data_IF_750302627481
#
_entry.id   IF_750302627481
#
_cell.length_a   1.000
_cell.length_b   1.000
_cell.length_c   1.000
_cell.angle_alpha   90.00
_cell.angle_beta   90.00
_cell.angle_gamma   90.00
#
_symmetry.space_group_name_H-M   'P 1'
#
loop_
_entity.id
_entity.type
_entity.pdbx_description
1 polymer ?
#
# COMPACT_ATOMS: atom_id res chain seq x y z
N UNK A 1 -61.11 21.55 5.97
CA UNK A 1 -61.11 20.95 7.55
C UNK A 1 -61.15 19.70 7.63
N UNK A 2 -60.19 18.87 6.84
CA UNK A 2 -60.08 17.71 7.38
C UNK A 2 -58.85 17.29 6.81
N UNK A 3 -57.88 18.01 6.42
CA UNK A 3 -56.15 17.80 6.75
C UNK A 3 -55.93 18.21 8.26
N UNK A 4 -56.42 18.88 9.13
CA UNK A 4 -55.37 18.96 10.57
C UNK A 4 -56.17 18.11 11.77
N UNK A 5 -57.42 16.81 10.98
CA UNK A 5 -57.10 15.74 12.46
C UNK A 5 -56.39 14.69 11.63
N UNK A 6 -55.26 14.32 10.94
CA UNK A 6 -54.18 13.76 10.80
C UNK A 6 -53.10 13.63 11.76
N UNK A 7 -53.23 14.92 12.21
CA UNK A 7 -51.77 15.33 13.05
C UNK A 7 -52.30 14.96 14.53
N UNK A 8 -53.35 14.92 14.41
CA UNK A 8 -54.51 15.18 16.27
C UNK A 8 -53.88 13.39 17.35
N UNK A 9 -53.37 13.22 16.67
CA UNK A 9 -53.38 11.46 17.57
C UNK A 9 -52.52 12.15 18.88
N UNK A 10 -53.31 11.81 19.66
CA UNK A 10 -52.89 12.13 21.55
C UNK A 10 -51.32 11.33 21.98
N UNK A 11 -50.78 10.88 21.53
CA UNK A 11 -49.87 10.09 22.08
C UNK A 11 -48.53 10.65 22.10
N UNK A 12 -48.44 11.16 23.02
CA UNK A 12 -47.12 12.12 23.38
C UNK A 12 -45.94 11.03 23.35
N UNK A 13 -44.39 11.40 22.91
CA UNK A 13 -43.59 10.42 23.06
C UNK A 13 -43.65 10.36 24.51
N UNK A 14 -43.47 9.02 24.93
CA UNK A 14 -43.46 8.93 26.34
C UNK A 14 -41.51 9.10 27.07
N UNK A 15 -41.66 9.47 28.04
CA UNK A 15 -40.07 9.41 28.28
C UNK A 15 -38.91 8.46 28.17
N UNK A 16 -40.18 7.35 28.70
CA UNK A 16 -39.36 6.05 28.31
C UNK A 16 -39.41 5.67 27.07
N UNK A 17 -40.27 6.05 25.88
CA UNK A 17 -39.57 5.80 24.67
C UNK A 17 -38.45 6.43 24.28
N UNK A 18 -38.09 7.46 24.29
CA UNK A 18 -37.55 8.66 24.40
C UNK A 18 -35.53 7.94 24.47
N UNK A 19 -36.06 8.06 26.32
CA UNK A 19 -34.52 7.27 26.58
C UNK A 19 -34.34 5.78 26.06
N UNK A 20 -35.30 5.26 25.58
CA UNK A 20 -35.09 3.42 24.31
C UNK A 20 -34.53 4.24 23.29
N UNK A 21 -35.06 5.04 22.50
CA UNK A 21 -34.40 5.60 21.35
C UNK A 21 -32.94 5.98 21.46
N UNK A 22 -32.53 7.05 22.43
CA UNK A 22 -31.42 7.25 22.68
C UNK A 22 -30.29 6.06 22.90
N UNK A 23 -30.70 5.18 23.92
CA UNK A 23 -30.28 3.73 24.39
C UNK A 23 -30.20 3.50 23.01
N UNK A 24 -30.31 3.21 22.11
CA UNK A 24 -30.72 2.21 20.78
C UNK A 24 -29.62 3.14 19.58
N UNK A 25 -29.82 4.26 20.26
CA UNK A 25 -28.49 5.15 18.96
C UNK A 25 -27.30 5.08 19.37
N UNK A 26 -27.33 5.23 20.64
CA UNK A 26 -26.43 5.09 21.16
C UNK A 26 -25.67 4.24 21.15
N UNK A 27 -25.79 2.71 21.64
CA UNK A 27 -25.23 1.26 20.97
C UNK A 27 -25.15 1.20 20.13
N UNK A 28 -25.90 1.62 18.83
CA UNK A 28 -25.56 1.78 17.18
C UNK A 28 -24.81 2.58 16.52
N UNK A 29 -24.67 3.68 17.31
CA UNK A 29 -23.42 4.44 16.81
C UNK A 29 -22.20 3.97 17.32
N UNK A 30 -22.26 3.92 18.61
CA UNK A 30 -21.05 3.19 19.15
C UNK A 30 -20.55 1.78 18.20
N UNK A 31 -21.39 0.56 18.23
CA UNK A 31 -21.10 -0.49 17.29
C UNK A 31 -20.79 0.08 15.86
N UNK A 32 -21.08 1.17 15.17
CA UNK A 32 -21.22 1.28 13.91
C UNK A 32 -19.51 1.96 14.00
N UNK A 33 -19.51 2.97 14.90
CA UNK A 33 -17.78 3.70 14.99
C UNK A 33 -16.70 2.49 15.34
N UNK A 34 -16.82 1.64 16.32
CA UNK A 34 -16.03 0.36 16.60
C UNK A 34 -15.81 -0.42 15.05
N UNK A 35 -16.65 -0.99 14.41
CA UNK A 35 -16.98 -1.73 13.53
C UNK A 35 -15.99 -0.86 12.21
N UNK A 36 -16.15 0.30 11.80
CA UNK A 36 -15.14 1.31 10.99
C UNK A 36 -13.98 1.54 11.98
N UNK A 37 -14.02 1.89 12.83
CA UNK A 37 -12.09 1.52 13.15
C UNK A 37 -11.68 0.42 13.06
N UNK A 38 -11.88 -1.05 13.15
CA UNK A 38 -11.74 -1.93 13.09
C UNK A 38 -11.35 -2.28 11.54
N UNK A 39 -12.29 -1.79 10.69
CA UNK A 39 -12.15 -2.24 9.30
C UNK A 39 -11.17 -1.22 8.71
N UNK A 40 -11.08 -0.52 9.20
CA UNK A 40 -10.00 1.01 8.61
C UNK A 40 -8.40 0.42 9.12
N UNK A 41 -8.27 0.01 10.65
CA UNK A 41 -6.80 -0.24 10.88
C UNK A 41 -6.72 -1.58 9.82
N UNK A 42 -7.36 -2.57 9.80
CA UNK A 42 -7.30 -4.15 8.64
C UNK A 42 -6.83 -3.98 7.85
N UNK A 43 -7.65 -3.04 7.06
CA UNK A 43 -7.61 -2.33 5.70
C UNK A 43 -5.81 -1.34 5.36
N UNK A 44 -5.56 -0.98 6.12
CA UNK A 44 -4.19 -0.05 6.32
C UNK A 44 -3.18 -1.39 6.80
N UNK A 45 -3.24 -2.17 7.99
CA UNK A 45 -2.21 -3.33 7.98
C UNK A 45 -2.07 -4.37 6.23
N UNK A 46 -3.53 -4.75 5.92
CA UNK A 46 -3.61 -5.38 5.28
C UNK A 46 -2.85 -4.79 3.36
N UNK A 47 -3.26 -3.38 3.54
CA UNK A 47 -2.50 -2.77 2.71
C UNK A 47 -1.25 -2.75 2.82
N UNK A 48 -0.50 -2.33 3.67
CA UNK A 48 1.25 -2.38 4.03
C UNK A 48 1.93 -3.82 3.86
N UNK A 49 1.10 -4.39 4.12
CA UNK A 49 1.68 -6.12 3.72
C UNK A 49 1.56 -6.53 2.58
N UNK A 50 0.40 -5.99 1.48
CA UNK A 50 0.05 -6.11 0.63
C UNK A 50 1.42 -5.64 -0.10
N UNK A 51 1.85 -4.42 -0.07
CA UNK A 51 3.02 -3.56 -0.72
C UNK A 51 4.01 -3.89 -0.32
N UNK A 52 4.46 -4.74 0.71
CA UNK A 52 6.04 -5.40 0.75
C UNK A 52 5.63 -6.54 -0.02
N UNK A 53 4.92 -7.54 0.03
CA UNK A 53 5.21 -8.60 -0.30
C UNK A 53 4.83 -8.32 -1.57
N UNK A 54 4.85 -7.43 -2.90
CA UNK A 54 4.55 -6.71 -3.90
C UNK A 54 6.28 -6.57 -4.48
N UNK A 55 6.76 -5.64 -3.68
CA UNK A 55 8.07 -5.18 -3.43
C UNK A 55 9.19 -6.32 -3.57
N UNK A 56 8.83 -7.43 -2.32
CA UNK A 56 9.90 -8.15 -2.00
C UNK A 56 9.76 -9.18 -3.55
N UNK A 57 8.46 -9.77 -3.54
CA UNK A 57 8.01 -10.63 -5.65
C UNK A 57 8.89 -9.81 -6.62
N UNK A 58 8.95 -8.53 -6.94
CA UNK A 58 9.14 -8.07 -7.92
C UNK A 58 10.67 -7.85 -7.76
N UNK A 59 11.51 -7.74 -6.22
CA UNK A 59 12.92 -7.93 -6.36
C UNK A 59 13.25 -9.60 -6.18
N UNK A 60 12.55 -10.47 -6.00
CA UNK A 60 12.78 -11.66 -6.14
C UNK A 60 13.23 -12.17 -7.56
N UNK A 61 12.16 -11.89 -8.34
CA UNK A 61 11.81 -12.27 -10.10
C UNK A 61 13.22 -11.32 -10.64
N UNK A 62 13.45 -10.06 -10.19
CA UNK A 62 14.34 -9.42 -10.40
C UNK A 62 15.65 -9.77 -10.19
N UNK A 63 16.18 -10.37 -9.25
CA UNK A 63 17.59 -11.01 -9.00
C UNK A 63 17.55 -12.26 -9.20
N UNK A 64 16.10 -13.22 -9.73
CA UNK A 64 16.55 -14.71 -10.25
C UNK A 64 16.87 -13.99 -11.84
N UNK A 65 16.13 -13.40 -12.11
CA UNK A 65 16.25 -13.13 -14.06
C UNK A 65 17.98 -12.59 -13.99
N UNK A 66 18.30 -12.02 -13.39
CA UNK A 66 19.78 -11.39 -13.31
C UNK A 66 21.00 -12.66 -12.88
N UNK A 67 20.75 -13.26 -11.69
CA UNK A 67 22.15 -13.65 -10.85
C UNK A 67 21.60 -14.85 -11.93
N UNK A 68 20.76 -15.49 -12.11
CA UNK A 68 20.41 -17.54 -12.81
C UNK A 68 21.86 -17.14 -14.15
N UNK A 69 21.31 -15.55 -15.04
CA UNK A 69 22.12 -15.79 -15.91
C UNK A 69 24.12 -15.21 -15.88
N UNK A 70 24.11 -15.07 -14.50
CA UNK A 70 25.32 -14.66 -14.48
C UNK A 70 26.23 -15.72 -14.48
N UNK A 71 27.83 -15.12 -14.93
CA UNK A 71 29.13 -16.32 -14.77
C UNK A 71 30.30 -15.76 -13.94
N UNK A 72 29.97 -14.79 -13.14
CA UNK A 72 30.57 -14.62 -11.92
C UNK A 72 29.91 -13.85 -10.89
N UNK A 73 29.94 -13.96 -10.13
CA UNK A 73 29.30 -13.24 -8.87
C UNK A 73 30.39 -13.36 -7.53
N UNK A 74 30.36 -12.44 -6.71
CA UNK A 74 30.87 -11.72 -5.68
C UNK A 74 30.03 -10.72 -4.58
N UNK A 75 30.11 -11.80 -3.41
CA UNK A 75 29.29 -11.05 -2.01
C UNK A 75 30.42 -9.69 -1.68
N UNK A 76 29.99 -8.38 -2.04
CA UNK A 76 31.09 -7.73 -1.39
C UNK A 76 30.76 -7.08 0.07
N UNK A 77 31.29 -6.45 1.34
CA UNK A 77 30.92 -5.27 1.99
C UNK A 77 30.78 -3.90 1.30
N UNK A 78 30.58 -3.22 1.37
CA UNK A 78 29.95 -1.74 0.78
C UNK A 78 31.25 -1.36 0.38
N UNK A 79 31.52 -1.71 -0.76
CA UNK A 79 32.68 -1.02 -1.63
C UNK A 79 32.74 -0.83 -3.22
N UNK A 80 32.93 0.35 -3.40
CA UNK A 80 32.45 1.12 -4.82
C UNK A 80 33.18 0.39 -5.60
N UNK A 81 32.97 -0.43 -6.41
CA UNK A 81 33.65 -0.38 -7.65
C UNK A 81 34.19 0.91 -8.97
N UNK A 82 34.80 1.21 -8.87
CA UNK A 82 35.32 2.12 -9.57
C UNK A 82 35.33 1.58 -11.13
N UNK A 83 34.67 2.01 -12.30
CA UNK A 83 35.03 1.64 -13.96
C UNK A 83 34.29 0.33 -14.14
N UNK A 84 32.87 0.65 -14.21
CA UNK A 84 31.95 -0.78 -14.69
C UNK A 84 31.85 -0.48 -16.26
N UNK A 85 31.94 -1.92 -16.28
CA UNK A 85 32.15 -2.29 -18.00
C UNK A 85 30.70 -2.95 -17.95
N UNK A 86 30.48 -3.38 -19.33
CA UNK A 86 29.20 -3.67 -20.08
C UNK A 86 28.70 -4.95 -19.86
N UNK A 87 29.28 -5.63 -18.92
CA UNK A 87 28.65 -7.03 -18.33
C UNK A 87 28.40 -6.63 -16.58
N UNK A 88 28.96 -5.70 -16.00
CA UNK A 88 29.53 -5.64 -15.13
C UNK A 88 27.95 -5.58 -14.07
N UNK A 89 27.69 -5.78 -13.16
CA UNK A 89 26.47 -5.31 -12.72
C UNK A 89 26.55 -5.33 -11.20
N UNK A 90 25.77 -4.40 -10.04
CA UNK A 90 25.86 -4.60 -8.62
C UNK A 90 24.24 -4.54 -8.23
N UNK A 91 24.01 -4.87 -7.49
CA UNK A 91 23.08 -4.38 -6.30
C UNK A 91 22.96 -4.31 -4.92
N UNK A 92 23.33 -2.94 -4.55
CA UNK A 92 23.37 -2.73 -3.37
C UNK A 92 22.00 -1.99 -2.19
N UNK A 93 22.60 -2.01 -1.31
CA UNK A 93 21.30 -1.01 -0.67
C UNK A 93 21.93 0.35 0.25
N UNK A 94 21.51 0.90 -0.88
CA UNK A 94 21.46 2.21 0.03
C UNK A 94 21.38 2.67 1.13
N UNK A 95 21.38 2.65 2.23
CA UNK A 95 21.51 2.97 3.71
C UNK A 95 21.66 4.52 3.96
N UNK A 96 20.62 5.21 3.88
CA UNK A 96 20.58 6.07 4.67
C UNK A 96 21.02 7.04 5.93
N UNK A 97 20.48 6.01 6.54
CA UNK A 97 20.51 5.55 8.55
C UNK A 97 21.41 5.25 9.31
N UNK A 98 22.99 4.17 8.69
CA UNK A 98 23.46 3.37 8.86
C UNK A 98 22.85 1.80 9.75
N UNK A 99 21.23 1.78 9.57
CA UNK A 99 20.50 0.49 10.12
C UNK A 99 20.90 -0.62 9.15
N UNK A 100 21.54 -0.86 7.99
CA UNK A 100 21.33 -1.83 6.55
C UNK A 100 20.27 -2.00 6.31
N UNK A 101 19.35 -0.97 6.52
CA UNK A 101 18.03 -1.24 5.49
C UNK A 101 18.15 0.35 4.85
N UNK A 102 17.32 0.04 3.79
CA UNK A 102 17.37 1.23 2.98
C UNK A 102 16.90 0.63 1.61
N UNK A 103 17.27 1.82 0.49
CA UNK A 103 16.31 1.28 -1.00
C UNK A 103 17.56 0.45 -1.51
N UNK A 104 16.86 -0.32 -2.45
CA UNK A 104 17.60 -1.89 -2.91
C UNK A 104 17.79 -1.38 -4.56
N UNK A 105 19.27 -0.79 -4.67
CA UNK A 105 19.62 0.09 -6.07
C UNK A 105 20.16 -1.09 -6.80
N UNK A 106 19.75 -0.95 -8.17
CA UNK A 106 20.39 -1.66 -8.95
C UNK A 106 21.54 -0.70 -9.88
N UNK A 107 22.84 -1.04 -10.01
CA UNK A 107 23.65 -0.50 -11.12
C UNK A 107 24.11 -1.10 -12.23
N UNK A 108 24.40 -0.84 -13.19
CA UNK A 108 24.87 -0.86 -14.42
C UNK A 108 26.00 0.22 -15.10
N UNK A 109 26.66 -0.01 -16.30
CA UNK A 109 27.75 0.86 -16.57
C UNK A 109 26.09 2.41 -17.04
N UNK A 110 25.45 2.61 -17.35
CA UNK A 110 24.41 3.35 -17.78
C UNK A 110 23.49 3.90 -16.84
N UNK A 111 22.73 2.85 -15.98
CA UNK A 111 21.79 3.37 -15.28
C UNK A 111 22.13 3.04 -13.81
N UNK A 112 21.79 3.66 -12.96
CA UNK A 112 21.84 3.42 -11.16
C UNK A 112 20.45 4.07 -10.55
N UNK A 113 19.64 2.81 -10.37
CA UNK A 113 18.16 3.30 -10.00
C UNK A 113 17.81 2.44 -8.89
N UNK A 114 17.00 2.94 -8.21
CA UNK A 114 16.27 1.93 -7.26
C UNK A 114 15.18 0.84 -7.83
N UNK A 115 15.47 -0.19 -7.16
CA UNK A 115 14.88 -1.46 -7.54
C UNK A 115 12.86 -1.22 -7.13
N UNK A 116 13.49 -1.53 -5.63
CA UNK A 116 12.52 -1.15 -4.43
C UNK A 116 13.05 -0.05 -2.98
N UNK A 117 11.92 0.12 -2.56
CA UNK A 117 12.53 1.20 -1.09
C UNK A 117 12.11 2.66 -1.45
N UNK A 118 11.75 3.19 -2.82
CA UNK A 118 11.48 4.40 -2.79
C UNK A 118 9.71 4.78 -1.53
N UNK A 119 9.60 4.61 -1.19
CA UNK A 119 8.41 4.49 -0.61
C UNK A 119 8.62 4.55 1.31
N UNK A 120 7.51 4.56 2.04
CA UNK A 120 8.14 4.40 3.37
C UNK A 120 8.49 2.62 4.12
N UNK A 121 9.20 1.89 3.04
CA UNK A 121 9.27 1.06 3.45
C UNK A 121 10.52 0.53 3.06
N UNK A 122 12.02 0.17 4.06
CA UNK A 122 13.29 -0.02 3.85
C UNK A 122 13.53 -1.17 3.55
N UNK A 123 14.42 -1.71 2.97
CA UNK A 123 14.78 -2.87 2.52
C UNK A 123 15.82 -3.48 2.72
N UNK A 124 16.36 -5.04 3.24
CA UNK A 124 17.71 -5.36 3.76
C UNK A 124 17.38 -6.75 2.62
N UNK A 125 19.02 -7.08 2.14
CA UNK A 125 18.70 -8.23 1.23
C UNK A 125 20.13 -8.81 2.16
N UNK A 126 20.14 -10.27 2.91
CA UNK A 126 21.28 -10.68 3.50
C UNK A 126 21.47 -11.47 2.34
N UNK A 127 22.77 -11.40 2.16
CA UNK A 127 23.52 -12.61 1.09
C UNK A 127 24.31 -13.39 1.75
N UNK A 128 24.22 -14.41 1.24
CA UNK A 128 24.70 -15.87 1.34
C UNK A 128 25.39 -16.78 0.03
N UNK A 129 26.12 -18.32 0.73
CA UNK A 129 26.21 -19.09 -0.46
C UNK A 129 26.38 -20.23 0.60
N UNK A 130 26.15 -21.47 -0.22
CA UNK A 130 25.53 -22.80 -0.02
C UNK A 130 26.88 -23.13 0.68
N UNK A 131 27.10 -24.15 1.48
CA UNK A 131 28.05 -24.28 2.24
C UNK A 131 28.84 -25.40 2.15
N UNK A 132 28.55 -25.79 0.51
CA UNK A 132 29.26 -27.11 0.02
C UNK A 132 30.58 -26.29 -0.99
N UNK A 133 31.79 -26.93 -0.98
CA UNK A 133 32.65 -26.05 -1.13
C UNK A 133 32.70 -25.72 -3.12
N UNK A 134 32.09 -25.82 -3.54
CA UNK A 134 31.94 -25.15 -5.24
C UNK A 134 30.57 -25.05 -5.26
N UNK A 135 29.70 -24.85 -4.28
CA UNK A 135 28.22 -24.26 -4.54
C UNK A 135 27.99 -23.35 -5.59
N UNK A 136 27.37 -23.14 -6.88
CA UNK A 136 27.03 -22.26 -7.51
C UNK A 136 25.61 -21.26 -7.38
N UNK A 137 25.51 -21.81 -5.78
CA UNK A 137 24.32 -21.43 -5.36
C UNK A 137 24.26 -19.86 -4.37
N UNK A 138 23.57 -18.97 -4.77
CA UNK A 138 23.61 -17.86 -4.17
C UNK A 138 22.40 -18.01 -3.50
N UNK A 139 22.35 -17.56 -2.14
CA UNK A 139 21.37 -18.30 -1.00
C UNK A 139 20.79 -16.23 -0.77
N UNK A 140 19.94 -15.71 -0.93
CA UNK A 140 19.55 -14.50 0.08
C UNK A 140 18.52 -14.22 0.82
N UNK A 141 18.21 -13.70 1.59
CA UNK A 141 16.73 -13.32 2.10
C UNK A 141 16.53 -12.00 2.54
N UNK A 142 15.34 -11.69 1.88
CA UNK A 142 14.84 -10.46 1.88
C UNK A 142 13.75 -9.86 3.23
N UNK A 143 14.10 -8.78 3.80
CA UNK A 143 13.41 -8.26 5.17
C UNK A 143 13.13 -6.47 5.07
N UNK A 144 12.16 -6.75 5.26
CA UNK A 144 11.42 -5.13 5.65
C UNK A 144 11.69 -4.48 6.75
N UNK A 145 11.56 -3.24 6.37
CA UNK A 145 11.20 -2.35 7.85
C UNK A 145 10.38 -0.93 7.38
N UNK A 146 9.06 -0.92 8.87
CA UNK A 146 8.33 0.48 8.36
C UNK A 146 8.37 0.83 9.40
N UNK A 147 9.10 2.22 10.04
CA UNK A 147 8.73 2.95 10.90
C UNK A 147 9.81 2.76 12.21
N UNK A 148 10.76 2.17 11.65
CA UNK A 148 11.82 1.41 12.28
C UNK A 148 12.03 0.16 12.99
N UNK A 149 10.87 -0.23 12.90
CA UNK A 149 10.25 -1.81 12.67
C UNK A 149 10.53 -2.70 12.05
N UNK A 150 11.01 -3.69 12.28
CA UNK A 150 11.41 -4.68 11.29
C UNK A 150 9.96 -5.86 11.48
N UNK A 151 9.20 -6.01 9.46
CA UNK A 151 8.23 -6.39 9.94
C UNK A 151 8.18 -8.13 9.85
N UNK A 152 7.64 -8.73 10.24
CA UNK A 152 7.35 -10.37 10.14
C UNK A 152 6.82 -11.03 9.31
N UNK A 153 7.77 -10.50 7.88
CA UNK A 153 7.23 -11.43 6.72
C UNK A 153 8.84 -11.14 5.93
N UNK A 154 9.55 -12.37 5.49
CA UNK A 154 10.65 -12.70 4.84
C UNK A 154 10.86 -13.45 3.91
N UNK A 155 11.43 -13.29 2.55
CA UNK A 155 11.32 -13.84 1.10
C UNK A 155 13.17 -14.94 1.24
N UNK A 156 12.83 -16.04 1.48
CA UNK A 156 13.85 -16.83 1.27
C UNK A 156 14.21 -17.05 0.52
N UNK A 157 15.44 -17.26 -0.59
CA UNK A 157 15.10 -17.99 -1.79
C UNK A 157 16.95 -18.03 -2.49
N UNK A 158 16.93 -19.28 -3.15
CA UNK A 158 18.27 -19.68 -3.86
C UNK A 158 17.96 -19.78 -4.98
N UNK A 159 19.58 -19.51 -5.51
CA UNK A 159 19.79 -19.38 -7.12
C UNK A 159 20.71 -19.95 -7.44
N UNK A 160 20.79 -21.14 -8.48
CA UNK A 160 21.49 -21.64 -9.19
C UNK A 160 22.32 -20.83 -10.48
N UNK A 161 23.00 -20.58 -10.47
CA UNK A 161 23.98 -19.22 -11.24
C UNK A 161 24.35 -20.61 -12.70
N UNK A 162 23.77 -20.01 -13.86
CA UNK A 162 23.58 -21.52 -14.82
C UNK A 162 24.81 -21.51 -15.72
N UNK A 163 25.07 -20.32 -15.41
CA UNK A 163 26.20 -19.58 -16.28
C UNK A 163 27.51 -19.71 -15.78
N UNK A 164 27.94 -19.93 -14.63
CA UNK A 164 29.30 -19.67 -14.02
C UNK A 164 29.99 -21.22 -14.43
N UNK A 165 31.03 -20.92 -14.81
CA UNK A 165 31.78 -21.97 -15.15
C UNK A 165 32.21 -23.09 -13.79
N UNK A 166 32.60 -24.30 -13.91
CA UNK A 166 32.95 -25.70 -13.26
C UNK A 166 34.06 -24.86 -12.13
N UNK A 167 34.62 -24.14 -12.36
CA UNK A 167 36.21 -23.69 -11.50
C UNK A 167 35.87 -22.77 -10.81
N UNK A 168 34.70 -22.05 -11.03
CA UNK A 168 34.51 -20.88 -10.73
C UNK A 168 33.62 -21.47 -9.61
N UNK A 169 34.15 -20.02 -8.37
CA UNK A 169 33.20 -20.52 -6.92
C UNK A 169 32.95 -18.52 -6.47
N UNK A 170 31.45 -18.31 -5.85
CA UNK A 170 30.95 -17.26 -5.09
C UNK A 170 31.79 -17.27 -4.60
N UNK A 171 32.30 -16.17 -4.66
CA UNK A 171 33.39 -15.29 -4.06
C UNK A 171 32.65 -14.33 -2.80
N UNK A 172 33.16 -14.76 -1.51
CA UNK A 172 32.78 -13.84 -0.48
C UNK A 172 33.26 -13.36 0.68
N UNK A 173 33.33 -11.85 0.23
CA UNK A 173 34.81 -10.82 1.19
C UNK A 173 33.72 -10.36 2.52
N UNK A 174 34.55 -10.54 3.49
CA UNK A 174 34.84 -10.77 5.36
C UNK A 174 34.59 -9.26 4.73
N UNK A 175 32.71 -8.62 6.09
CA UNK A 175 32.65 -7.27 6.13
C UNK A 175 30.89 -7.19 6.29
N UNK A 176 30.53 -5.60 6.68
CA UNK A 176 29.21 -5.95 6.68
C UNK A 176 28.87 -5.76 5.25
N UNK A 177 28.24 -7.26 4.85
CA UNK A 177 27.98 -7.36 3.51
C UNK A 177 26.76 -6.10 2.84
N UNK A 178 26.63 -5.03 2.14
CA UNK A 178 25.87 -4.23 1.51
C UNK A 178 25.67 -4.69 0.27
N UNK A 179 26.20 -5.57 -0.36
CA UNK A 179 25.05 -5.80 -1.88
C UNK A 179 26.20 -7.26 -2.91
N UNK A 180 25.21 -7.32 -3.82
CA UNK A 180 26.30 -8.29 -4.71
C UNK A 180 26.98 -7.71 -5.95
N UNK A 181 27.76 -7.81 -6.55
CA UNK A 181 28.61 -7.46 -7.87
C UNK A 181 28.60 -9.13 -8.80
N UNK A 182 28.02 -8.80 -9.80
CA UNK A 182 28.37 -9.98 -10.83
C UNK A 182 28.32 -9.74 -12.05
N UNK A 183 28.54 -10.62 -13.01
CA UNK A 183 28.85 -10.47 -14.41
C UNK A 183 28.16 -11.23 -15.69
N UNK A 184 27.14 -10.76 -15.75
CA UNK A 184 26.07 -11.51 -17.16
C UNK A 184 26.87 -11.01 -18.72
N UNK A 185 26.42 -11.67 -19.13
CA UNK A 185 26.30 -11.77 -20.79
C UNK A 185 25.07 -11.71 -21.45
N UNK A 186 24.16 -11.62 -20.76
CA UNK A 186 22.65 -11.31 -20.91
C UNK A 186 22.39 -9.91 -21.09
N UNK A 187 21.77 -9.23 -21.72
CA UNK A 187 21.38 -7.64 -21.74
C UNK A 187 20.46 -7.68 -20.44
N UNK A 188 20.70 -6.21 -19.90
CA UNK A 188 19.94 -5.74 -18.64
C UNK A 188 18.82 -6.28 -18.51
N UNK A 189 17.77 -6.70 -17.38
CA UNK A 189 16.57 -7.03 -18.13
C UNK A 189 16.13 -5.79 -17.42
N UNK A 190 15.37 -4.95 -18.16
CA UNK A 190 14.13 -3.60 -17.92
C UNK A 190 14.16 -3.71 -16.64
N UNK A 191 14.65 -2.76 -15.21
CA UNK A 191 14.19 -2.39 -14.69
C UNK A 191 12.90 -2.48 -14.12
N UNK A 192 12.61 -2.72 -12.92
CA UNK A 192 10.91 -3.09 -13.04
C UNK A 192 10.52 -1.83 -12.95
N UNK A 193 8.59 -1.86 -13.15
CA UNK A 193 8.00 -0.45 -12.97
C UNK A 193 7.53 -0.53 -11.64
N UNK A 194 8.63 0.21 -10.70
CA UNK A 194 7.54 -0.41 -9.21
C UNK A 194 6.73 1.28 -8.57
N UNK A 195 6.48 2.02 -9.75
CA UNK A 195 5.36 2.63 -9.55
C UNK A 195 4.35 2.00 -9.44
N UNK A 196 3.68 1.46 -8.12
CA UNK A 196 2.91 0.96 -7.65
C UNK A 196 1.79 1.63 -8.00
N UNK A 197 0.63 1.29 -9.27
CA UNK A 197 -0.22 1.76 -9.68
C UNK A 197 -1.62 2.42 -8.69
N UNK A 198 -1.13 2.05 -7.58
CA UNK A 198 -2.24 2.38 -6.42
C UNK A 198 -1.89 3.65 -5.68
N UNK A 199 -0.80 4.13 -6.17
CA UNK A 199 -0.36 5.57 -5.28
C UNK A 199 -1.12 7.23 -6.01
N UNK A 200 -1.82 7.54 -5.15
CA UNK A 200 -1.83 9.14 -5.54
C UNK A 200 -0.91 10.34 -5.54
N UNK A 201 0.53 9.98 -6.28
CA UNK A 201 1.57 10.77 -6.02
C UNK A 201 1.81 12.06 -5.89
N UNK A 202 0.49 13.02 -6.08
CA UNK A 202 0.65 14.19 -5.92
C UNK A 202 0.24 14.97 -4.62
N UNK A 203 -1.01 13.91 -4.25
CA UNK A 203 -1.53 13.71 -2.80
C UNK A 203 -0.69 13.21 -1.57
N UNK A 204 0.51 11.96 -2.34
CA UNK A 204 1.54 11.87 -1.48
C UNK A 204 2.70 12.64 -0.87
N UNK A 205 3.05 13.02 -2.06
CA UNK A 205 4.23 14.48 -1.83
C UNK A 205 3.39 16.00 -1.24
N UNK A 206 1.94 16.33 -1.24
CA UNK A 206 1.23 16.83 -0.53
C UNK A 206 1.43 16.64 1.06
N UNK A 207 0.91 15.09 1.21
CA UNK A 207 0.43 15.22 2.64
C UNK A 207 1.33 14.18 3.17
N UNK A 208 2.77 13.90 2.69
CA UNK A 208 4.11 13.40 3.14
C UNK A 208 3.98 11.60 3.79
N UNK A 209 2.63 10.85 3.22
CA UNK A 209 2.30 9.48 3.53
C UNK A 209 1.23 9.36 2.60
N UNK A 210 1.20 7.96 1.87
CA UNK A 210 0.54 7.07 1.39
C UNK A 210 -0.90 6.88 2.06
N UNK A 211 -0.17 6.31 3.57
CA UNK A 211 -1.92 6.10 4.63
C UNK A 211 -2.36 7.30 5.07
N UNK A 212 -2.17 8.25 4.77
CA UNK A 212 -3.03 9.63 5.06
C UNK A 212 -4.14 9.46 4.86
N UNK A 213 -5.23 9.57 5.66
CA UNK A 213 -7.02 9.72 5.81
C UNK A 213 -6.98 10.32 4.00
N UNK A 214 -6.67 11.52 3.79
CA UNK A 214 -6.73 12.50 2.70
C UNK A 214 -6.65 11.57 1.67
N UNK A 215 -5.27 11.20 1.46
CA UNK A 215 -5.16 10.76 0.22
C UNK A 215 -5.70 9.23 -0.14
N UNK A 216 -6.02 8.61 1.38
CA UNK A 216 -6.88 7.48 1.01
C UNK A 216 -8.47 7.86 0.41
N UNK A 217 -8.60 8.62 0.91
CA UNK A 217 -9.92 9.43 0.44
C UNK A 217 -10.22 9.91 -1.08
N UNK A 218 -9.20 10.16 -1.42
CA UNK A 218 -8.65 10.34 -3.03
C UNK A 218 -8.78 9.20 -3.56
N UNK A 219 -7.56 8.53 -2.99
CA UNK A 219 -7.96 7.20 -3.56
C UNK A 219 -9.39 6.29 -4.05
N UNK A 220 -10.03 6.40 -3.27
CA UNK A 220 -11.32 5.83 -2.91
C UNK A 220 -12.01 5.90 -4.19
N UNK A 221 -11.87 7.99 -3.98
CA UNK A 221 -12.45 8.38 -5.03
C UNK A 221 -11.77 7.74 -6.28
N UNK A 222 -10.47 7.66 -6.85
CA UNK A 222 -10.46 7.50 -8.10
C UNK A 222 -11.14 6.13 -8.43
N UNK A 223 -11.25 5.05 -7.71
CA UNK A 223 -10.97 3.58 -7.73
C UNK A 223 -12.48 3.69 -7.83
N UNK A 224 -13.48 4.46 -6.78
CA UNK A 224 -14.83 4.39 -6.53
C UNK A 224 -15.72 4.60 -8.38
N UNK A 225 -15.17 5.84 -8.71
CA UNK A 225 -15.91 6.86 -9.76
C UNK A 225 -15.28 7.18 -10.56
N UNK A 226 -13.59 7.14 -10.69
CA UNK A 226 -13.16 7.98 -11.91
C UNK A 226 -12.61 6.46 -12.88
N UNK A 227 -12.23 5.37 -12.45
CA UNK A 227 -11.86 4.28 -12.51
C UNK A 227 -13.09 3.46 -13.24
N UNK A 228 -15.08 3.76 -13.32
CA UNK A 228 -15.76 3.54 -13.67
C UNK A 228 -16.05 4.25 -15.25
N UNK A 229 -15.72 5.35 -15.79
CA UNK A 229 -16.01 5.91 -17.04
C UNK A 229 -14.60 5.88 -17.97
N UNK A 230 -15.03 5.82 -18.94
CA UNK A 230 -13.83 5.76 -19.90
C UNK A 230 -13.14 6.96 -19.66
N UNK A 231 -13.86 8.65 -19.58
CA UNK A 231 -13.24 9.70 -19.48
C UNK A 231 -12.03 9.72 -18.10
N UNK A 232 -12.77 9.30 -17.18
CA UNK A 232 -11.80 9.09 -15.90
C UNK A 232 -10.57 8.26 -15.82
N UNK A 233 -10.61 7.09 -16.61
CA UNK A 233 -9.67 5.80 -17.03
C UNK A 233 -8.39 6.88 -18.02
N UNK A 234 -8.78 7.50 -19.00
CA UNK A 234 -7.90 8.58 -19.44
C UNK A 234 -7.46 9.37 -18.53
N UNK A 235 -8.07 10.24 -17.93
CA UNK A 235 -7.29 10.66 -16.69
C UNK A 235 -6.34 10.27 -15.82
N UNK A 236 -6.94 9.09 -15.02
CA UNK A 236 -5.85 8.04 -14.44
C UNK A 236 -4.69 7.85 -15.20
N UNK A 237 -4.67 7.81 -16.52
CA UNK A 237 -3.80 7.67 -17.27
C UNK A 237 -2.65 8.57 -17.83
N UNK A 238 -3.34 9.50 -17.98
CA UNK A 238 -2.89 10.61 -18.01
C UNK A 238 -1.98 11.32 -16.37
N UNK A 239 -2.99 11.64 -15.87
CA UNK A 239 -1.99 11.56 -14.24
C UNK A 239 -0.96 10.52 -13.84
N UNK A 240 -0.80 9.65 -14.50
CA UNK A 240 0.27 8.05 -13.86
C UNK A 240 1.53 8.56 -14.57
N UNK A 241 1.01 9.34 -15.53
CA UNK A 241 2.49 9.56 -17.01
C UNK A 241 2.85 10.79 -16.41
N UNK A 242 2.80 11.37 -15.69
CA UNK A 242 3.28 12.69 -14.91
C UNK A 242 3.41 13.02 -14.05
N UNK A 243 2.55 12.73 -13.36
CA UNK A 243 2.49 13.16 -11.66
C UNK A 243 3.47 13.02 -11.41
N UNK A 244 4.59 11.73 -11.31
CA UNK A 244 5.39 11.36 -10.53
C UNK A 244 6.89 12.31 -10.83
N UNK A 245 7.24 13.16 -11.81
CA UNK A 245 8.24 14.19 -11.82
C UNK A 245 7.52 15.30 -10.81
N UNK A 246 6.68 15.61 -11.14
CA UNK A 246 6.39 16.85 -10.16
C UNK A 246 5.68 16.38 -8.99
N UNK A 247 5.52 15.52 -8.49
CA UNK A 247 5.45 15.06 -6.83
C UNK A 247 7.27 14.98 -6.16
N UNK A 248 8.08 15.05 -7.46
CA UNK A 248 9.33 14.66 -6.71
C UNK A 248 9.46 16.50 -6.41
N UNK A 249 9.15 17.07 -7.49
CA UNK A 249 9.18 18.80 -7.25
C UNK A 249 8.46 19.56 -5.97
N UNK A 250 7.45 18.65 -5.68
CA UNK A 250 6.70 19.20 -4.93
C UNK A 250 7.27 18.81 -3.59
N UNK A 251 7.49 18.02 -3.30
CA UNK A 251 8.24 16.79 -1.49
C UNK A 251 9.30 17.57 -1.40
N UNK A 252 10.40 18.05 -2.03
CA UNK A 252 11.09 18.73 -1.87
C UNK A 252 10.96 20.36 -1.65
N UNK A 253 9.81 20.97 -1.97
CA UNK A 253 9.44 21.92 -1.46
C UNK A 253 8.70 22.47 -0.75
N UNK A 254 8.58 23.43 0.59
CA UNK A 254 7.66 23.21 1.48
C UNK A 254 6.40 24.59 1.39
N UNK A 255 6.85 25.50 0.27
CA UNK A 255 6.17 26.16 0.05
C UNK A 255 4.69 25.47 -1.11
N UNK A 256 5.32 24.77 -1.93
CA UNK A 256 4.58 23.85 -3.28
C UNK A 256 3.77 22.78 -2.37
N UNK A 257 4.49 22.16 -1.34
CA UNK A 257 3.43 21.48 -0.33
C UNK A 257 2.43 22.21 0.38
N UNK A 258 2.86 23.12 0.89
CA UNK A 258 1.58 23.63 1.55
C UNK A 258 0.24 24.35 0.21
N UNK A 259 0.90 24.83 -0.62
CA UNK A 259 0.00 25.20 -1.56
C UNK A 259 -1.03 24.35 -2.27
N UNK A 260 -0.30 23.09 -2.63
CA UNK A 260 -0.81 21.88 -2.83
C UNK A 260 -1.84 20.76 -2.25
N UNK A 261 -1.24 21.14 -0.64
CA UNK A 261 -2.39 21.18 0.66
C UNK A 261 -3.38 21.70 0.61
N UNK A 262 -3.74 23.05 0.19
CA UNK A 262 -4.76 23.88 -0.04
C UNK A 262 -5.62 23.61 -1.35
N UNK A 263 -4.90 23.59 -2.02
CA UNK A 263 -5.27 23.30 -3.59
C UNK A 263 -6.23 22.15 -3.67
N UNK A 264 -5.86 20.63 -2.83
CA UNK A 264 -6.32 19.53 -2.52
C UNK A 264 -7.48 19.34 -2.25
N UNK A 265 -7.27 20.04 -0.82
CA UNK A 265 -8.56 19.98 0.63
C UNK A 265 -9.71 19.92 -0.11
N UNK A 266 -10.93 20.90 -1.41
CA UNK A 266 -11.65 20.74 -1.40
C UNK A 266 -12.30 19.53 -2.53
N UNK A 267 -10.98 18.98 -3.31
CA UNK A 267 -11.21 18.09 -3.66
C UNK A 267 -11.26 16.73 -2.47
N UNK A 268 -10.74 17.07 -1.68
CA UNK A 268 -10.72 15.71 -0.51
C UNK A 268 -12.17 15.91 -0.04
N UNK A 269 -12.67 17.39 0.55
CA UNK A 269 -13.71 17.44 1.27
C UNK A 269 -15.27 16.52 0.13
N UNK A 270 -15.43 17.27 -1.69
CA UNK A 270 -15.85 16.85 -2.70
C UNK A 270 -15.78 15.18 -2.39
N UNK A 271 -14.70 14.12 -2.38
CA UNK A 271 -14.75 13.16 -2.27
C UNK A 271 -15.29 12.24 -1.17
N UNK A 272 -14.95 13.17 0.09
CA UNK A 272 -15.39 12.43 1.21
C UNK A 272 -16.97 12.72 1.66
N UNK A 273 -17.79 13.35 0.40
CA UNK A 273 -18.92 13.91 0.84
C UNK A 273 -19.71 13.02 -0.37
N UNK A 274 -18.79 12.48 -1.44
CA UNK A 274 -19.62 11.20 -2.69
C UNK A 274 -19.69 9.85 -1.94
N UNK A 275 -18.70 9.70 -1.39
CA UNK A 275 -18.74 8.49 -0.27
C UNK A 275 -19.38 8.55 0.52
N UNK A 276 -19.88 9.29 1.49
CA UNK A 276 -20.88 9.02 2.47
C UNK A 276 -22.06 9.17 1.84
N UNK A 277 -22.56 9.61 0.70
CA UNK A 277 -23.79 9.89 0.27
C UNK A 277 -24.35 8.32 0.12
N UNK A 278 -23.06 7.58 -0.51
CA UNK A 278 -23.71 6.19 -0.92
C UNK A 278 -23.72 4.88 0.39
N UNK A 279 -22.72 5.53 1.00
CA UNK A 279 -23.09 4.84 2.70
C UNK A 279 -24.41 5.30 3.60
N UNK A 280 -24.61 6.59 3.54
CA UNK A 280 -25.73 7.15 4.20
C UNK A 280 -27.42 6.71 3.34
N UNK A 281 -27.12 6.84 1.91
CA UNK A 281 -28.40 5.79 1.12
C UNK A 281 -28.42 4.23 1.94
N UNK A 282 -27.45 3.27 1.71
CA UNK A 282 -27.37 2.04 2.30
C UNK A 282 -27.68 2.09 3.63
N UNK A 283 -27.26 3.14 4.63
CA UNK A 283 -27.79 2.68 6.52
C UNK A 283 -29.50 3.32 5.97
N UNK A 284 -29.67 4.11 5.24
CA UNK A 284 -31.41 4.63 5.85
C UNK A 284 -31.88 3.65 4.95
N UNK A 285 -31.81 2.97 4.39
CA UNK A 285 -32.52 1.76 3.52
C UNK A 285 -32.58 1.10 4.77
N UNK A 286 -31.46 0.03 5.23
CA UNK A 286 -31.37 -0.50 6.70
C UNK A 286 -32.24 -0.43 7.74
N UNK A 287 -32.20 0.98 8.17
CA UNK A 287 -33.10 1.58 8.91
C UNK A 287 -34.42 1.46 8.80
N UNK A 288 -35.16 1.89 7.57
CA UNK A 288 -36.17 1.63 7.02
C UNK A 288 -36.67 0.14 6.85
N UNK A 289 -35.99 -0.66 6.85
CA UNK A 289 -36.39 -2.16 6.95
C UNK A 289 -36.63 -2.78 8.40
N UNK A 290 -35.50 -2.10 9.13
CA UNK A 290 -35.92 -2.38 10.22
C UNK A 290 -36.93 -1.78 11.23
N UNK A 291 -37.43 -0.79 10.65
CA UNK A 291 -38.33 0.33 10.95
C UNK A 291 -39.90 -0.87 10.98
N UNK A 292 -39.83 -1.25 9.20
CA UNK A 292 -40.91 -1.79 8.81
C UNK A 292 -41.09 -3.42 9.89
N UNK A 293 -39.90 -3.83 9.87
CA UNK A 293 -39.71 -5.09 10.38
C UNK A 293 -40.35 -4.88 12.23
N UNK A 294 -40.30 -3.83 12.65
CA UNK A 294 -40.53 -3.67 14.17
C UNK A 294 -42.15 -3.44 13.99
N UNK A 295 -42.04 -2.26 12.88
CA UNK A 295 -43.89 -2.36 13.12
C UNK A 295 -44.65 -3.52 12.47
N UNK A 296 -44.20 -4.53 12.02
CA UNK A 296 -45.02 -5.81 11.48
C UNK A 296 -44.66 -7.20 12.95
N UNK A 297 -43.97 -7.23 13.84
CA UNK A 297 -43.93 -7.15 15.33
C UNK A 297 -44.86 -6.88 15.86
N UNK A 298 -44.62 -5.94 16.13
CA UNK A 298 -45.62 -5.11 17.43
C UNK A 298 -47.25 -5.10 16.30
N UNK A 299 -47.41 -5.32 15.28
CA UNK A 299 -48.80 -5.65 14.66
C UNK A 299 -49.02 -7.65 15.29
N UNK A 300 -48.20 -8.22 15.11
CA UNK A 300 -48.24 -9.42 14.82
C UNK A 300 -48.54 -9.70 16.50
N UNK A 301 -47.52 -9.24 17.28
CA UNK A 301 -47.93 -9.71 18.96
C UNK A 301 -49.45 -9.27 19.41
N UNK A 302 -49.88 -7.52 18.71
CA UNK A 302 -51.29 -7.10 18.77
C UNK A 302 -52.24 -8.32 18.04
N UNK A 303 -52.02 -8.77 17.20
CA UNK A 303 -52.91 -9.83 16.93
C UNK A 303 -53.10 -11.42 18.06
N UNK A 304 -51.75 -11.60 18.68
CA UNK A 304 -51.92 -12.82 19.19
C UNK A 304 -52.67 -12.27 20.61
N UNK A 305 -52.27 -11.25 20.95
CA UNK A 305 -52.98 -10.65 22.77
C UNK A 305 -54.57 -10.58 22.05
N UNK A 306 -55.31 -10.87 21.05
CA UNK A 306 -56.33 -10.51 20.90
C UNK A 306 -57.03 -11.37 20.54
N UNK A 307 -56.68 -12.69 20.40
CA UNK A 307 -57.11 -13.90 20.18
C UNK A 307 -57.01 -15.16 21.77
N UNK A 308 -56.84 -14.33 22.69
CA UNK A 308 -57.17 -15.16 24.35
C UNK A 308 -57.63 -14.05 24.72
#
# INVERSE_FOLDING_TARGET
MKLYKFFKNESGITLVEFIVTLGVIGIVGGLGTMVYIQANNAFDSAEQKWQVQTDMRILANFLNSNLRNAYEAVILPDSFVDNFTDHDRYIYINDNNNDEFGEVIYKDKNIEKAIIGQNEFDYKVDWGKESNDKSKVITYKIRSMYNYEELNYTVDSKIFLSNMAKNNEISKINGSINGIYFKSSAESTPLPNTQVNTFCFIATAAYGSPFNPAVKTLRMFRDLYLSKYELGKKFISFYYRYSPGYAEIISSNIFLKFTTLILLLPFVFLSFLLIIKETALIVLFYLIILIIFVRKSKAFVKLLNNKI
#
